data_IF_365254464093
#
_entry.id   IF_365254464093
#
_cell.length_a   1.000
_cell.length_b   1.000
_cell.length_c   1.000
_cell.angle_alpha   90.00
_cell.angle_beta   90.00
_cell.angle_gamma   90.00
#
_symmetry.space_group_name_H-M   'P 1'
#
loop_
_entity.id
_entity.type
_entity.pdbx_description
1 polymer ?
#
# COMPACT_ATOMS: atom_id res chain seq x y z
N UNK A 1 -1.56 -25.95 -2.04
CA UNK A 1 -1.01 -26.15 -1.39
C UNK A 1 -1.05 -24.97 0.27
N UNK A 2 -2.20 -25.21 0.08
CA UNK A 2 -3.50 -24.02 1.11
C UNK A 2 -4.04 -25.15 2.07
N UNK A 3 -3.94 -24.72 3.30
CA UNK A 3 -4.88 -25.48 3.76
C UNK A 3 -3.98 -26.39 5.46
N UNK A 4 -2.82 -26.00 6.12
CA UNK A 4 -2.37 -26.35 6.64
C UNK A 4 -1.48 -25.56 8.34
N UNK A 5 -2.26 -24.50 8.53
CA UNK A 5 -1.24 -23.77 9.53
C UNK A 5 -2.34 -22.83 10.34
N UNK A 6 -3.70 -23.33 10.75
CA UNK A 6 -4.29 -22.94 11.71
C UNK A 6 -5.11 -23.80 12.64
N UNK A 7 -4.00 -24.28 13.43
CA UNK A 7 -3.88 -24.87 14.72
C UNK A 7 -4.16 -24.22 15.59
N UNK A 8 -4.41 -23.14 16.74
CA UNK A 8 -4.35 -22.66 17.88
C UNK A 8 -3.79 -21.55 18.38
N UNK A 9 -3.91 -20.61 17.48
CA UNK A 9 -2.77 -19.55 17.14
C UNK A 9 -4.24 -18.59 18.14
N UNK A 10 -3.63 -17.65 19.24
CA UNK A 10 -4.69 -16.87 19.87
C UNK A 10 -3.53 -15.32 19.63
N UNK A 11 -4.62 -14.85 19.41
CA UNK A 11 -4.85 -13.37 18.62
C UNK A 11 -5.46 -12.29 19.00
N UNK A 12 -5.18 -11.39 20.18
CA UNK A 12 -5.57 -10.50 20.40
C UNK A 12 -5.16 -8.73 19.95
N UNK A 13 -5.98 -8.65 19.34
CA UNK A 13 -5.41 -7.18 18.61
C UNK A 13 -6.71 -6.09 19.33
N UNK A 14 -5.87 -5.48 19.89
CA UNK A 14 -6.78 -3.57 20.55
C UNK A 14 -6.13 -2.53 19.79
N UNK A 15 -6.99 -2.12 19.03
CA UNK A 15 -7.32 -1.06 18.07
C UNK A 15 -7.74 0.20 18.92
N UNK A 16 -7.64 1.05 19.24
CA UNK A 16 -8.05 2.53 19.49
C UNK A 16 -7.72 3.43 18.46
N UNK A 17 -8.84 4.01 17.54
CA UNK A 17 -9.17 5.15 17.12
C UNK A 17 -9.41 6.31 17.79
N UNK A 18 -8.58 7.56 17.76
CA UNK A 18 -9.01 9.13 17.70
C UNK A 18 -8.68 9.66 17.29
N UNK A 19 -9.69 10.60 17.31
CA UNK A 19 -10.21 12.14 16.89
C UNK A 19 -10.39 12.92 18.04
N UNK A 20 -8.73 13.54 17.69
CA UNK A 20 -8.25 14.22 18.12
C UNK A 20 -9.02 16.02 18.33
N UNK A 21 -8.85 16.38 17.25
CA UNK A 21 -9.28 17.93 16.90
C UNK A 21 -10.17 17.91 15.26
N UNK A 22 -10.95 18.70 15.05
CA UNK A 22 -11.91 18.60 13.68
C UNK A 22 -11.91 20.23 14.13
N UNK A 23 -11.11 20.89 13.81
CA UNK A 23 -12.04 22.38 13.60
C UNK A 23 -11.44 22.98 12.37
N UNK A 24 -12.15 23.94 12.05
CA UNK A 24 -12.51 25.33 11.22
C UNK A 24 -11.35 25.58 10.94
N UNK A 25 -10.59 25.64 10.23
CA UNK A 25 -9.26 26.55 10.25
C UNK A 25 -8.97 27.60 9.94
N UNK A 26 -10.00 28.46 10.90
CA UNK A 26 -10.46 29.78 10.38
C UNK A 26 -10.65 30.43 11.95
N UNK A 27 -9.73 30.76 12.90
CA UNK A 27 -9.65 30.83 13.98
C UNK A 27 -8.26 32.30 14.24
N UNK A 28 -8.68 33.70 14.05
CA UNK A 28 -7.95 34.63 14.39
C UNK A 28 -7.04 35.24 13.48
N UNK A 29 -7.23 36.05 12.91
CA UNK A 29 -7.21 37.48 12.38
C UNK A 29 -5.72 37.61 11.73
N UNK A 30 -5.32 36.80 10.79
CA UNK A 30 -4.19 36.94 9.88
C UNK A 30 -4.93 36.87 8.15
N UNK A 31 -4.66 37.73 7.46
CA UNK A 31 -5.14 37.39 5.95
C UNK A 31 -4.81 35.99 5.55
N UNK A 32 -6.15 35.67 4.75
CA UNK A 32 -5.98 34.36 4.48
C UNK A 32 -4.97 33.80 2.97
N UNK A 33 -3.65 33.38 3.27
CA UNK A 33 -2.48 32.86 2.45
C UNK A 33 -3.19 32.12 1.57
N UNK A 34 -3.48 32.07 0.13
CA UNK A 34 -3.34 30.61 -0.71
C UNK A 34 -2.61 29.85 -0.08
N UNK A 35 -2.29 29.58 1.10
CA UNK A 35 -1.28 28.54 1.21
C UNK A 35 -2.20 28.40 3.17
N UNK A 36 -2.98 28.85 3.25
CA UNK A 36 -3.94 28.32 5.16
C UNK A 36 -5.26 27.45 4.33
N UNK A 37 -5.16 26.60 4.76
CA UNK A 37 -6.38 25.56 5.26
C UNK A 37 -7.39 26.15 5.45
N UNK A 38 -8.56 26.00 4.92
CA UNK A 38 -10.45 26.32 5.37
C UNK A 38 -11.20 25.45 6.50
N UNK A 39 -10.34 23.47 6.51
CA UNK A 39 -10.19 23.13 7.25
C UNK A 39 -9.48 22.10 7.61
N UNK A 40 -9.23 21.49 9.01
CA UNK A 40 -8.21 20.97 9.61
C UNK A 40 -8.77 19.80 10.50
N UNK A 41 -8.17 18.66 10.28
CA UNK A 41 -8.79 17.79 10.92
C UNK A 41 -7.41 16.57 11.31
N UNK A 42 -7.31 16.63 12.60
CA UNK A 42 -6.32 15.24 12.96
C UNK A 42 -7.00 14.15 13.58
N UNK A 43 -6.86 13.07 12.87
CA UNK A 43 -7.40 11.73 13.10
C UNK A 43 -6.06 10.80 13.22
N UNK A 44 -6.39 9.01 13.63
CA UNK A 44 -5.77 8.59 13.89
C UNK A 44 -5.77 7.40 14.81
N UNK A 45 -5.07 6.07 14.41
CA UNK A 45 -5.31 5.22 15.74
C UNK A 45 -3.99 4.49 16.24
N UNK A 46 -3.84 4.11 17.25
CA UNK A 46 -2.94 3.63 17.69
C UNK A 46 -3.43 1.62 18.36
N UNK A 47 -2.49 0.84 17.78
CA UNK A 47 -2.64 -0.88 17.61
C UNK A 47 -1.68 -1.42 18.50
N UNK A 48 -2.72 -1.81 19.27
CA UNK A 48 -1.08 -2.70 20.54
C UNK A 48 -2.02 -4.61 20.12
N UNK A 49 -1.24 -5.24 19.66
CA UNK A 49 -1.04 -6.52 19.27
C UNK A 49 -0.49 -7.17 20.06
N UNK A 50 -1.09 -8.62 20.69
CA UNK A 50 -0.46 -9.52 21.35
C UNK A 50 -0.74 -10.80 20.63
N UNK A 51 0.21 -12.15 20.13
CA UNK A 51 -0.01 -13.35 19.46
C UNK A 51 0.57 -13.97 20.08
N UNK A 52 -0.08 -15.14 20.34
CA UNK A 52 0.63 -16.17 20.92
C UNK A 52 0.46 -17.42 20.18
N UNK A 53 1.64 -18.58 19.60
CA UNK A 53 1.64 -19.41 18.71
C UNK A 53 1.64 -20.77 20.04
N UNK A 54 1.30 -21.68 20.00
CA UNK A 54 1.26 -22.90 20.52
C UNK A 54 2.21 -23.85 20.18
N UNK A 55 2.07 -23.38 18.87
CA UNK A 55 3.29 -24.68 17.86
C UNK A 55 4.35 -23.56 17.58
N UNK A 56 5.59 -24.69 17.67
CA UNK A 56 6.84 -23.90 17.25
C UNK A 56 6.94 -23.46 15.51
N UNK A 57 7.84 -22.74 15.29
CA UNK A 57 7.80 -21.92 13.92
C UNK A 57 8.25 -22.89 13.11
N UNK A 58 8.12 -22.79 11.90
CA UNK A 58 8.79 -23.63 10.79
C UNK A 58 10.07 -23.59 10.68
N UNK A 59 10.75 -22.28 11.15
CA UNK A 59 11.88 -22.49 11.33
C UNK A 59 12.59 -22.75 12.52
N UNK A 60 11.86 -23.31 13.65
CA UNK A 60 12.58 -23.81 15.22
C UNK A 60 12.60 -22.65 16.04
N UNK A 61 12.89 -21.24 15.47
CA UNK A 61 14.01 -20.21 15.78
C UNK A 61 12.56 -19.26 16.36
N UNK A 62 11.99 -19.26 15.77
CA UNK A 62 10.78 -17.87 15.73
C UNK A 62 10.20 -18.27 17.35
N UNK A 63 10.01 -16.95 17.65
CA UNK A 63 9.06 -16.40 19.37
C UNK A 63 7.97 -17.36 19.31
N UNK A 64 7.42 -17.33 20.32
CA UNK A 64 5.78 -17.79 20.53
C UNK A 64 4.69 -16.74 20.95
N UNK A 65 5.54 -16.16 21.37
CA UNK A 65 4.65 -14.62 21.91
C UNK A 65 5.08 -13.22 21.39
N UNK A 66 4.67 -12.34 20.89
CA UNK A 66 4.93 -11.48 19.65
C UNK A 66 3.73 -10.50 20.17
N UNK A 67 4.51 -9.45 20.58
CA UNK A 67 4.03 -8.07 21.26
C UNK A 67 4.48 -7.16 19.84
N UNK A 68 3.65 -6.27 19.40
CA UNK A 68 4.13 -5.11 18.45
C UNK A 68 3.22 -4.05 19.00
N UNK A 69 3.23 -2.61 18.89
CA UNK A 69 2.22 -1.54 19.07
C UNK A 69 2.70 -0.41 17.48
N UNK A 70 1.89 -0.22 17.20
CA UNK A 70 1.52 0.91 15.62
C UNK A 70 0.49 1.57 16.35
N UNK A 71 1.21 2.81 15.68
CA UNK A 71 0.40 4.31 15.09
C UNK A 71 0.86 4.73 13.51
N UNK A 72 -0.65 5.04 13.59
CA UNK A 72 -1.02 5.91 12.39
C UNK A 72 -2.13 7.12 12.49
N UNK A 73 -1.68 8.28 12.33
CA UNK A 73 -1.89 9.50 12.94
C UNK A 73 -2.39 10.14 11.37
N UNK A 74 -3.50 10.59 10.76
CA UNK A 74 -3.72 11.26 9.60
C UNK A 74 -4.41 12.58 9.63
N UNK A 75 -3.45 13.45 9.00
CA UNK A 75 -3.72 14.51 9.14
C UNK A 75 -4.11 15.29 7.59
N UNK A 76 -5.75 15.63 7.77
CA UNK A 76 -6.81 16.21 6.84
C UNK A 76 -6.49 17.39 6.76
N UNK A 77 -6.06 18.36 5.41
CA UNK A 77 -6.37 19.90 5.25
C UNK A 77 -6.86 20.02 4.03
N UNK A 78 -7.86 20.94 4.28
CA UNK A 78 -9.10 21.21 2.96
C UNK A 78 -8.82 23.14 2.91
N UNK A 79 -8.73 23.14 1.56
CA UNK A 79 -7.97 24.22 0.98
C UNK A 79 -9.32 25.31 0.40
N UNK A 80 -10.56 25.76 0.90
CA UNK A 80 -11.34 26.51 0.38
C UNK A 80 -12.13 25.84 -0.86
N UNK A 81 -12.20 24.11 -1.10
CA UNK A 81 -12.69 23.74 -2.21
C UNK A 81 -11.72 23.64 -3.30
N UNK A 82 -10.88 24.01 -3.32
CA UNK A 82 -9.58 24.60 -4.42
C UNK A 82 -8.69 22.85 -3.92
N UNK A 83 -8.27 22.75 -3.04
CA UNK A 83 -7.40 21.41 -2.85
C UNK A 83 -7.99 20.58 -1.45
N UNK A 84 -7.63 19.18 -1.40
CA UNK A 84 -7.52 18.70 -0.47
C UNK A 84 -5.75 17.97 -0.04
N UNK A 85 -5.51 17.95 1.09
CA UNK A 85 -4.41 17.27 1.14
C UNK A 85 -3.96 16.24 2.78
N UNK A 86 -4.00 15.04 2.50
CA UNK A 86 -3.79 14.01 3.09
C UNK A 86 -2.75 13.91 3.42
N UNK A 87 -2.25 13.41 4.78
CA UNK A 87 -0.74 12.92 5.36
C UNK A 87 -0.86 11.59 6.54
N UNK A 88 -0.45 10.70 6.05
CA UNK A 88 -0.72 9.45 6.85
C UNK A 88 0.66 8.84 7.43
N UNK A 89 1.43 9.30 7.68
CA UNK A 89 2.55 8.60 8.24
C UNK A 89 2.10 7.53 9.17
N UNK A 90 3.11 6.56 9.19
CA UNK A 90 2.72 5.04 9.94
C UNK A 90 4.48 4.70 10.60
N UNK A 91 3.89 3.96 11.85
CA UNK A 91 5.29 3.42 12.55
C UNK A 91 5.00 2.53 13.44
N UNK A 92 5.41 1.14 13.53
CA UNK A 92 5.35 0.32 13.92
C UNK A 92 6.65 -0.41 14.84
N UNK A 93 6.35 -0.81 16.34
CA UNK A 93 7.40 -1.40 16.85
C UNK A 93 6.75 -2.98 17.08
N UNK A 94 7.58 -3.88 16.50
CA UNK A 94 7.68 -5.40 16.90
C UNK A 94 8.56 -6.10 17.90
N UNK A 95 8.03 -7.08 18.91
CA UNK A 95 9.46 -7.93 19.34
C UNK A 95 10.11 -9.06 18.69
N UNK A 96 9.59 -9.92 17.36
CA UNK A 96 9.88 -10.38 17.21
C UNK A 96 10.85 -10.34 15.77
N UNK A 97 10.02 -9.79 14.79
CA UNK A 97 10.33 -9.45 13.71
C UNK A 97 11.37 -8.19 13.11
N UNK A 98 12.55 -7.56 13.29
CA UNK A 98 12.95 -6.35 13.25
C UNK A 98 12.28 -5.59 11.60
N UNK A 99 12.02 -6.29 10.82
CA UNK A 99 11.62 -5.96 9.66
C UNK A 99 10.31 -4.96 10.12
N UNK A 100 9.58 -5.95 10.48
CA UNK A 100 7.94 -5.65 11.25
C UNK A 100 8.22 -4.34 11.84
N UNK A 101 9.06 -3.93 12.83
CA UNK A 101 9.75 -2.14 13.35
C UNK A 101 9.74 -1.40 12.35
N UNK A 102 9.02 -0.67 11.65
CA UNK A 102 8.89 0.12 10.63
C UNK A 102 8.47 1.52 10.87
N UNK A 103 8.79 2.65 9.89
CA UNK A 103 7.85 3.56 9.89
C UNK A 103 7.83 3.70 7.86
N UNK A 104 6.30 3.91 7.80
CA UNK A 104 6.24 3.97 6.29
C UNK A 104 5.21 5.49 5.96
N UNK A 105 5.20 6.51 4.81
CA UNK A 105 4.39 7.59 4.84
C UNK A 105 3.28 6.60 4.18
N UNK A 106 2.37 6.10 4.67
CA UNK A 106 1.25 5.77 3.94
C UNK A 106 0.47 6.14 2.61
N UNK A 107 0.48 8.01 3.00
CA UNK A 107 -0.30 8.63 2.28
C UNK A 107 0.76 9.66 2.51
N UNK A 108 0.75 10.55 1.22
CA UNK A 108 0.76 12.14 1.30
C UNK A 108 0.37 12.66 0.20
N UNK A 109 -0.85 12.54 -0.32
CA UNK A 109 -1.77 12.99 -1.34
C UNK A 109 -2.34 14.30 -1.34
N UNK A 110 -2.03 15.10 -2.66
CA UNK A 110 -2.46 16.38 -2.57
C UNK A 110 -3.42 16.15 -3.63
N UNK A 111 -5.30 16.73 -3.46
CA UNK A 111 -6.10 16.41 -4.63
C UNK A 111 -6.35 17.39 -4.73
N UNK A 112 -6.59 17.88 -6.53
CA UNK A 112 -7.36 18.88 -6.77
C UNK A 112 -8.22 18.94 -8.02
N UNK A 113 -8.59 19.64 -8.29
CA UNK A 113 -9.75 19.73 -10.04
C UNK A 113 -9.43 20.84 -10.41
N UNK A 114 -8.97 20.46 -11.83
CA UNK A 114 -8.95 21.80 -12.95
C UNK A 114 -9.60 21.33 -14.02
N UNK A 115 -10.46 22.60 -14.30
CA UNK A 115 -11.60 22.28 -15.26
C UNK A 115 -12.18 20.94 -14.82
N UNK A 116 -12.70 19.85 -16.04
CA UNK A 116 -13.08 18.33 -16.09
C UNK A 116 -11.86 17.46 -15.68
N UNK A 117 -10.85 17.65 -15.09
CA UNK A 117 -10.17 16.56 -14.63
C UNK A 117 -9.79 17.11 -12.65
N UNK A 118 -9.97 15.60 -12.45
CA UNK A 118 -9.30 15.70 -10.34
C UNK A 118 -7.85 14.79 -10.82
N UNK A 119 -7.05 15.63 -10.23
CA UNK A 119 -5.78 15.32 -10.58
C UNK A 119 -5.71 14.81 -9.22
N UNK A 120 -4.79 14.09 -8.68
CA UNK A 120 -4.12 13.39 -7.35
C UNK A 120 -2.39 13.63 -7.94
N UNK A 121 -1.45 14.21 -6.62
CA UNK A 121 -0.18 13.80 -6.70
C UNK A 121 0.43 13.14 -5.68
N UNK A 122 1.67 12.69 -5.63
CA UNK A 122 1.86 12.20 -3.85
C UNK A 122 2.30 10.99 -3.91
N UNK A 123 1.98 10.31 -3.02
CA UNK A 123 2.35 8.86 -2.03
C UNK A 123 0.49 8.53 -1.90
N UNK A 124 0.03 7.19 -2.73
CA UNK A 124 -1.26 7.32 -2.28
C UNK A 124 -1.85 5.75 -2.81
N UNK A 125 -3.06 4.95 -2.26
CA UNK A 125 -3.28 3.88 -2.64
C UNK A 125 -4.25 3.88 -3.53
N UNK A 126 -4.20 2.85 -4.76
CA UNK A 126 -5.35 2.57 -5.98
C UNK A 126 -6.44 1.75 -5.63
N UNK A 127 -7.60 1.82 -5.95
CA UNK A 127 -8.60 1.16 -5.55
C UNK A 127 -9.39 1.25 -6.62
N UNK A 128 -9.28 -0.01 -7.32
CA UNK A 128 -10.62 -0.06 -8.67
C UNK A 128 -11.64 -0.90 -8.50
N UNK A 129 -12.06 -0.94 -7.54
CA UNK A 129 -13.30 -1.72 -6.97
C UNK A 129 -13.16 -2.90 -6.88
N UNK A 130 -14.42 -3.52 -6.90
CA UNK A 130 -14.25 -5.08 -6.58
C UNK A 130 -12.51 -6.14 -6.89
N UNK A 131 -12.83 -5.54 -8.44
CA UNK A 131 -12.08 -6.71 -8.58
C UNK A 131 -10.29 -6.52 -8.38
N UNK A 132 -9.73 -5.27 -7.68
CA UNK A 132 -8.85 -4.87 -6.39
C UNK A 132 -9.07 -6.22 -5.42
N UNK A 133 -10.14 -6.30 -4.23
CA UNK A 133 -10.55 -7.02 -3.14
C UNK A 133 -10.54 -8.69 -3.88
N UNK A 134 -9.91 -9.47 -5.39
CA UNK A 134 -9.70 -10.15 -5.74
C UNK A 134 -8.17 -10.78 -5.85
N UNK A 135 -7.72 -9.47 -5.23
CA UNK A 135 -6.16 -9.58 -6.19
C UNK A 135 -6.04 -9.64 -7.93
N UNK A 136 -7.12 -9.22 -8.33
CA UNK A 136 -7.32 -9.67 -9.76
C UNK A 136 -6.23 -8.79 -10.85
N UNK A 137 -6.27 -7.38 -10.46
CA UNK A 137 -5.58 -6.24 -11.32
C UNK A 137 -4.69 -5.47 -10.06
N UNK A 138 -4.26 -6.07 -8.79
CA UNK A 138 -3.09 -5.24 -8.40
C UNK A 138 -1.91 -4.79 -8.73
N UNK A 139 -1.84 -4.08 -9.72
CA UNK A 139 -0.60 -3.43 -10.60
C UNK A 139 -0.45 -1.92 -10.17
N UNK A 140 -0.65 -1.96 -9.34
CA UNK A 140 -0.27 0.22 -9.35
C UNK A 140 0.21 0.00 -7.80
N UNK A 141 -0.03 -0.63 -6.91
CA UNK A 141 0.18 -0.39 -5.41
C UNK A 141 0.69 -1.92 -5.10
N UNK A 142 2.23 -2.14 -4.44
CA UNK A 142 3.01 -3.00 -3.54
C UNK A 142 2.09 -3.31 -3.01
N UNK A 143 2.26 -5.23 -2.46
CA UNK A 143 1.52 -5.21 -1.29
C UNK A 143 2.86 -5.49 -0.47
N UNK A 144 2.04 -4.93 0.68
CA UNK A 144 2.75 -4.95 2.40
C UNK A 144 2.29 -6.19 2.98
N UNK A 145 3.93 -6.88 2.80
CA UNK A 145 3.49 -8.41 3.55
C UNK A 145 3.59 -8.33 4.91
N UNK A 146 4.73 -7.26 5.60
CA UNK A 146 4.56 -6.70 7.10
C UNK A 146 3.50 -6.79 7.83
N UNK A 147 2.49 -6.05 7.01
CA UNK A 147 1.29 -5.52 7.92
C UNK A 147 0.02 -6.37 7.06
N UNK A 148 0.34 -7.12 6.25
CA UNK A 148 -0.90 -8.07 5.80
C UNK A 148 -0.48 -9.10 5.35
N UNK A 149 0.04 -9.76 5.84
CA UNK A 149 0.73 -11.46 5.62
C UNK A 149 -0.01 -12.10 4.55
N UNK A 150 -1.81 -11.63 4.44
CA UNK A 150 -2.51 -12.29 3.45
C UNK A 150 -2.21 -11.71 2.34
N UNK A 151 -1.42 -10.63 2.18
CA UNK A 151 -1.62 -9.91 1.02
C UNK A 151 -2.73 -9.09 0.58
N UNK A 152 -3.27 -8.41 1.77
CA UNK A 152 -4.35 -7.48 1.36
C UNK A 152 -3.63 -6.38 1.81
N UNK A 153 -3.09 -5.92 2.49
CA UNK A 153 -2.51 -4.82 2.84
C UNK A 153 -1.42 -4.51 1.81
N UNK A 154 -1.83 -2.98 1.21
CA UNK A 154 -1.22 -2.34 0.31
C UNK A 154 -0.17 -0.88 0.51
N UNK A 155 1.18 -1.25 0.07
CA UNK A 155 2.02 0.15 -0.22
C UNK A 155 1.19 1.57 -0.95
N UNK A 156 1.52 2.52 -0.34
CA UNK A 156 1.11 3.75 -1.39
C UNK A 156 2.37 4.29 -2.30
N UNK A 157 1.49 4.33 -3.49
CA UNK A 157 2.57 4.39 -4.44
C UNK A 157 2.57 5.96 -5.05
N UNK A 158 3.92 6.42 -5.37
CA UNK A 158 4.09 7.85 -6.10
C UNK A 158 3.91 7.93 -7.06
N UNK A 159 2.66 8.97 -7.55
CA UNK A 159 2.06 8.56 -8.54
C UNK A 159 1.92 10.35 -8.82
N UNK A 160 1.42 10.27 -10.11
CA UNK A 160 0.38 11.20 -10.58
C UNK A 160 -0.79 10.52 -11.55
N UNK A 161 -2.08 10.80 -10.61
CA UNK A 161 -3.07 10.53 -11.40
C UNK A 161 -4.12 11.73 -11.89
N UNK A 162 -4.60 11.36 -12.83
CA UNK A 162 -5.69 12.22 -13.75
C UNK A 162 -6.93 11.52 -13.76
N UNK A 163 -7.95 12.05 -13.59
CA UNK A 163 -9.51 11.46 -13.99
C UNK A 163 -10.12 11.61 -14.20
N UNK A 164 -10.90 11.71 -15.61
CA UNK A 164 -11.87 12.55 -16.24
C UNK A 164 -13.37 11.57 -16.49
N UNK A 165 -14.67 12.21 -15.85
CA UNK A 165 -15.74 11.45 -15.93
C UNK A 165 -15.98 12.02 -17.76
N UNK A 166 -17.01 10.91 -18.13
CA UNK A 166 -17.78 11.45 -19.34
C UNK A 166 -19.10 10.84 -19.15
N UNK A 167 -19.84 11.45 -19.93
CA UNK A 167 -21.12 10.73 -20.05
C UNK A 167 -21.10 9.28 -20.19
N UNK A 168 -20.33 8.71 -20.79
CA UNK A 168 -20.04 7.06 -20.89
C UNK A 168 -19.16 6.52 -19.86
N UNK A 169 -18.96 7.03 -19.04
CA UNK A 169 -17.90 6.39 -18.27
C UNK A 169 -16.90 7.12 -17.54
N UNK A 170 -16.21 6.54 -16.85
CA UNK A 170 -14.77 7.40 -16.14
C UNK A 170 -13.00 6.76 -16.71
N UNK A 171 -11.97 7.92 -16.91
CA UNK A 171 -10.89 7.46 -17.23
C UNK A 171 -10.01 7.68 -16.36
N UNK A 172 -9.34 6.88 -15.97
CA UNK A 172 -8.31 6.85 -14.98
C UNK A 172 -6.86 6.85 -15.87
N UNK A 173 -5.78 7.90 -15.75
CA UNK A 173 -4.20 8.18 -16.26
C UNK A 173 -3.24 7.80 -15.30
N UNK A 174 -2.38 7.04 -15.21
CA UNK A 174 -1.63 7.13 -14.28
C UNK A 174 0.16 7.65 -14.35
N UNK A 175 0.73 7.89 -13.83
CA UNK A 175 2.04 8.56 -14.12
C UNK A 175 3.07 8.00 -12.93
N UNK A 176 3.84 6.80 -12.41
CA UNK A 176 4.29 6.27 -11.11
C UNK A 176 6.30 7.03 -11.43
N UNK A 177 6.39 7.99 -11.01
CA UNK A 177 7.72 8.08 -11.31
C UNK A 177 9.31 7.00 -10.64
N UNK A 178 8.31 6.84 -8.96
CA UNK A 178 9.26 6.03 -8.21
C UNK A 178 8.54 4.61 -8.13
N UNK A 179 9.21 3.57 -8.10
CA UNK A 179 8.28 2.04 -7.75
C UNK A 179 9.27 1.61 -6.50
N UNK A 180 8.30 0.97 -5.47
CA UNK A 180 8.57 0.88 -4.11
C UNK A 180 8.55 -1.37 -3.92
N UNK A 181 9.62 -0.76 -3.42
CA UNK A 181 10.05 -2.84 -3.18
C UNK A 181 8.94 -3.35 -2.18
N UNK A 182 8.68 -4.76 -2.37
CA UNK A 182 7.79 -5.19 -1.71
C UNK A 182 8.66 -5.87 -0.36
N UNK A 183 8.36 -5.24 1.41
CA UNK A 183 9.39 -5.80 2.02
C UNK A 183 9.09 -7.07 2.67
N UNK A 184 10.12 -7.67 2.73
CA UNK A 184 9.70 -9.47 3.41
C UNK A 184 9.91 -9.59 4.77
N UNK A 185 9.28 -10.14 5.69
CA UNK A 185 9.47 -10.40 6.66
C UNK A 185 11.11 -11.27 7.04
N UNK A 186 11.30 -10.59 8.10
CA UNK A 186 13.06 -11.10 8.60
C UNK A 186 13.06 -12.59 9.18
N UNK A 187 14.33 -13.09 9.45
CA UNK A 187 14.04 -14.62 10.17
C UNK A 187 13.58 -14.82 12.02
N UNK A 188 13.10 -13.76 12.53
CA UNK A 188 12.18 -13.45 13.22
C UNK A 188 10.87 -13.64 13.11
N UNK A 189 10.17 -13.47 11.81
CA UNK A 189 9.44 -12.78 11.39
C UNK A 189 8.12 -14.26 11.38
N UNK A 190 6.71 -14.46 11.72
CA UNK A 190 5.97 -15.73 11.68
C UNK A 190 5.81 -15.89 10.90
N UNK A 191 5.27 -14.97 10.05
CA UNK A 191 4.70 -15.34 8.63
C UNK A 191 5.77 -15.25 7.62
N UNK A 192 6.41 -16.42 7.23
CA UNK A 192 7.41 -16.23 6.35
C UNK A 192 7.76 -17.99 5.10
N UNK A 193 8.32 -17.12 3.92
CA UNK A 193 8.64 -18.70 3.91
C UNK A 193 9.96 -19.50 4.83
N UNK A 194 10.31 -20.53 3.79
CA UNK A 194 11.34 -21.42 4.96
C UNK A 194 12.99 -20.57 4.47
N UNK A 195 12.60 -20.27 3.69
CA UNK A 195 13.77 -19.43 2.95
C UNK A 195 13.69 -17.96 2.83
N UNK A 196 14.64 -17.32 3.76
CA UNK A 196 14.56 -15.94 3.81
C UNK A 196 14.79 -15.07 2.28
N UNK A 197 14.46 -14.13 2.04
CA UNK A 197 14.39 -13.13 0.90
C UNK A 197 15.59 -12.12 0.92
N UNK A 198 16.40 -11.87 0.22
CA UNK A 198 17.28 -10.98 0.68
C UNK A 198 17.29 -9.28 -0.41
N UNK A 199 16.63 -8.87 -0.01
CA UNK A 199 16.29 -7.70 -0.48
C UNK A 199 17.75 -6.71 -1.23
N UNK A 200 18.20 -6.46 -0.10
CA UNK A 200 19.61 -5.69 -0.72
C UNK A 200 20.35 -6.37 -2.10
N UNK A 201 20.13 -7.78 -2.50
CA UNK A 201 20.23 -8.28 -3.55
C UNK A 201 19.20 -8.03 -4.92
N UNK A 202 18.14 -7.71 -4.51
CA UNK A 202 17.06 -7.33 -5.57
C UNK A 202 17.56 -6.98 -6.99
N UNK A 203 17.40 -7.29 -7.85
CA UNK A 203 17.19 -7.05 -9.56
C UNK A 203 16.25 -7.07 -10.08
N UNK A 204 16.45 -5.63 -10.98
CA UNK A 204 15.09 -5.14 -12.12
C UNK A 204 16.03 -5.59 -13.40
N UNK A 205 14.73 -5.41 -14.25
CA UNK A 205 14.91 -5.91 -15.94
C UNK A 205 15.30 -3.93 -16.44
N UNK A 206 14.51 -3.69 -15.81
CA UNK A 206 15.11 -1.80 -16.12
C UNK A 206 16.66 -1.77 -15.78
N UNK A 207 17.11 -0.74 -16.44
CA UNK A 207 18.63 -0.80 -15.80
C UNK A 207 18.07 1.34 -14.94
N UNK A 208 17.13 1.63 -15.07
CA UNK A 208 16.48 2.76 -14.05
C UNK A 208 16.04 2.30 -12.58
N UNK A 209 16.42 0.69 -12.91
CA UNK A 209 15.91 0.50 -11.14
C UNK A 209 14.06 0.89 -10.60
N UNK A 210 14.61 1.05 -9.32
CA UNK A 210 13.06 1.88 -8.74
C UNK A 210 12.60 3.04 -9.47
N UNK A 211 13.66 3.67 -10.02
CA UNK A 211 13.46 5.05 -10.69
C UNK A 211 12.49 4.92 -12.19
N UNK A 212 12.32 3.54 -12.87
CA UNK A 212 11.73 3.62 -14.02
C UNK A 212 10.10 4.10 -14.10
N UNK A 213 10.19 4.48 -14.91
CA UNK A 213 8.53 5.67 -14.80
C UNK A 213 7.74 4.39 -15.35
N UNK A 214 6.71 3.83 -14.34
CA UNK A 214 5.05 3.58 -14.76
C UNK A 214 4.09 3.84 -15.31
N UNK A 215 3.41 3.43 -16.02
CA UNK A 215 1.95 3.78 -16.51
C UNK A 215 1.09 2.77 -16.34
N UNK A 216 -0.48 3.49 -16.43
CA UNK A 216 -1.31 2.74 -16.19
C UNK A 216 -2.49 3.94 -16.98
N UNK A 217 -3.16 3.31 -17.45
CA UNK A 217 -4.84 3.58 -17.48
C UNK A 217 -5.67 2.51 -17.13
N UNK A 218 -6.98 3.12 -17.31
CA UNK A 218 -8.42 2.40 -16.99
C UNK A 218 -9.39 3.23 -17.18
N UNK A 219 -10.34 2.63 -18.09
CA UNK A 219 -11.76 3.11 -18.74
C UNK A 219 -12.54 2.44 -17.74
N UNK A 220 -13.60 2.86 -17.36
CA UNK A 220 -15.10 1.99 -16.70
C UNK A 220 -16.11 2.65 -16.80
N UNK A 221 -17.28 2.01 -17.02
CA UNK A 221 -18.64 2.77 -18.12
C UNK A 221 -19.97 1.64 -16.87
N UNK A 222 -20.90 1.56 -16.51
CA UNK A 222 -21.84 1.02 -16.31
C UNK A 222 -23.01 0.97 -17.07
N UNK A 223 -23.14 -0.03 -17.65
CA UNK A 223 -24.43 -0.30 -18.40
C UNK A 223 -25.31 -0.87 -17.84
N UNK A 224 -26.94 -0.36 -17.73
CA UNK A 224 -28.04 -1.04 -16.92
C UNK A 224 -27.30 -1.52 -15.75
N UNK A 225 -26.81 -2.70 -15.61
CA UNK A 225 -26.91 -3.31 -14.34
C UNK A 225 -25.38 -4.34 -14.39
N UNK A 226 -24.48 -4.09 -15.25
CA UNK A 226 -23.47 -4.38 -15.67
C UNK A 226 -22.70 -2.88 -15.06
N UNK A 227 -21.45 -3.64 -14.66
CA UNK A 227 -20.32 -2.27 -14.56
C UNK A 227 -18.87 -2.99 -15.46
N UNK A 228 -18.14 -2.60 -15.96
CA UNK A 228 -16.98 -2.65 -17.09
C UNK A 228 -15.81 -2.09 -16.92
N UNK A 229 -14.06 -2.52 -16.59
CA UNK A 229 -13.64 -2.30 -16.23
C UNK A 229 -12.64 -2.51 -17.63
N UNK A 230 -11.69 -1.83 -18.50
CA UNK A 230 -10.65 -2.45 -19.13
C UNK A 230 -9.76 -0.98 -18.97
N UNK A 231 -8.30 -1.89 -18.18
CA UNK A 231 -6.76 -1.16 -17.81
C UNK A 231 -5.86 -1.72 -19.20
N UNK A 232 -4.47 -1.14 -18.64
CA UNK A 232 -3.96 -1.50 -19.62
C UNK A 232 -2.26 -0.32 -18.38
N UNK A 233 -1.85 -1.95 -18.06
CA UNK A 233 -0.77 -1.20 -17.39
C UNK A 233 0.72 -1.47 -17.89
N UNK A 234 1.75 -0.75 -17.89
CA UNK A 234 3.12 -1.35 -18.43
C UNK A 234 4.13 -0.37 -17.53
N UNK A 235 5.37 -1.78 -16.61
CA UNK A 235 6.03 -0.99 -15.66
C UNK A 235 6.58 -1.94 -14.99
N UNK A 236 6.91 -1.64 -14.05
CA UNK A 236 7.54 -2.84 -12.97
C UNK A 236 6.50 -3.84 -12.45
N UNK A 237 6.79 -4.84 -12.22
CA UNK A 237 5.20 -5.85 -11.73
C UNK A 237 5.87 -5.65 -10.66
N UNK A 238 4.29 -6.08 -9.60
CA UNK A 238 3.93 -5.89 -8.25
C UNK A 238 4.38 -7.34 -7.48
N UNK A 239 4.75 -7.96 -8.39
CA UNK A 239 4.64 -9.44 -8.04
C UNK A 239 6.06 -9.92 -8.56
N UNK A 240 7.35 -9.65 -7.26
CA UNK A 240 8.69 -10.19 -8.13
C UNK A 240 8.83 -12.04 -8.12
N UNK A 241 9.84 -12.21 -9.25
CA UNK A 241 10.10 -13.44 -9.29
C UNK A 241 11.01 -13.72 -8.32
N UNK A 242 10.48 -14.69 -7.34
CA UNK A 242 12.06 -14.94 -6.14
C UNK A 242 12.76 -16.66 -6.95
N UNK A 243 13.77 -15.95 -7.18
CA UNK A 243 15.61 -16.60 -7.42
C UNK A 243 16.11 -17.41 -6.32
N UNK A 244 16.68 -18.47 -6.64
CA UNK A 244 17.80 -18.93 -5.49
C UNK A 244 18.77 -18.32 -5.77
N UNK A 245 19.43 -17.40 -4.78
CA UNK A 245 20.68 -17.22 -4.59
C UNK A 245 21.18 -17.54 -3.31
N UNK A 246 23.13 -16.81 -3.22
CA UNK A 246 23.33 -17.05 -1.82
C UNK A 246 23.66 -15.15 -1.29
N UNK A 247 23.70 -15.58 -0.44
CA UNK A 247 23.73 -13.94 0.57
C UNK A 247 25.37 -14.15 0.83
N UNK A 248 25.93 -12.77 1.14
CA UNK A 248 27.13 -12.69 1.54
C UNK A 248 28.12 -13.81 2.32
N UNK A 249 27.10 -14.47 3.22
CA UNK A 249 27.78 -15.56 4.13
C UNK A 249 27.70 -17.07 3.34
N UNK A 250 27.06 -17.31 2.18
CA UNK A 250 27.02 -18.32 1.26
C UNK A 250 25.93 -19.25 1.91
N UNK A 251 25.05 -18.44 2.29
CA UNK A 251 23.37 -19.23 3.01
C UNK A 251 22.59 -18.85 1.76
N UNK A 252 21.74 -20.02 1.44
CA UNK A 252 20.70 -20.15 0.54
C UNK A 252 19.79 -18.64 0.78
N UNK A 253 19.40 -18.01 -0.18
CA UNK A 253 18.24 -17.08 0.30
C UNK A 253 17.26 -17.05 -1.20
N UNK A 254 16.43 -16.56 -0.94
CA UNK A 254 15.50 -15.53 -2.37
C UNK A 254 16.04 -14.64 -2.72
N UNK A 255 16.26 -14.07 -3.75
CA UNK A 255 16.42 -12.97 -4.22
C UNK A 255 15.21 -12.42 -5.38
N UNK A 256 14.94 -11.13 -4.89
CA UNK A 256 13.37 -11.07 -5.55
C UNK A 256 13.83 -10.26 -7.31
N UNK A 257 13.94 -10.61 -8.30
CA UNK A 257 13.46 -10.24 -9.35
C UNK A 257 12.45 -9.23 -10.26
N UNK A 258 12.63 -7.84 -10.25
CA UNK A 258 11.56 -7.20 -10.37
C UNK A 258 11.35 -6.88 -12.28
N UNK A 259 10.61 -7.70 -12.55
CA UNK A 259 10.57 -7.56 -14.10
C UNK A 259 9.77 -6.64 -14.90
N UNK A 260 9.63 -6.32 -16.13
CA UNK A 260 9.11 -5.15 -16.61
C UNK A 260 7.68 -5.82 -17.26
N UNK A 261 6.61 -5.38 -17.22
CA UNK A 261 5.46 -6.10 -17.82
C UNK A 261 4.66 -5.21 -18.29
N UNK A 262 3.80 -5.93 -19.24
CA UNK A 262 2.45 -5.09 -20.25
C UNK A 262 1.55 -5.75 -20.07
N UNK A 263 0.22 -5.63 -18.89
CA UNK A 263 -0.62 -5.87 -19.17
C UNK A 263 -2.43 -5.70 -18.90
N UNK A 264 -2.74 -6.49 -20.32
CA UNK A 264 -4.14 -5.48 -19.99
C UNK A 264 -5.29 -6.84 -19.05
N UNK A 265 -6.28 -5.75 -18.41
CA UNK A 265 -7.07 -6.38 -17.74
C UNK A 265 -8.68 -5.80 -18.32
N UNK A 266 -9.67 -6.77 -17.92
CA UNK A 266 -10.83 -6.37 -18.04
C UNK A 266 -11.92 -7.60 -17.01
N UNK A 267 -12.73 -6.35 -16.13
CA UNK A 267 -13.67 -6.77 -15.22
C UNK A 267 -14.87 -6.21 -15.34
N UNK A 268 -15.67 -7.36 -15.24
CA UNK A 268 -17.15 -7.36 -15.41
C UNK A 268 -17.74 -7.41 -14.23
N UNK A 269 -18.49 -6.50 -13.46
CA UNK A 269 -19.11 -7.09 -12.43
C UNK A 269 -21.01 -6.89 -12.93
N UNK A 270 -21.70 -7.55 -12.13
CA UNK A 270 -23.34 -7.71 -12.33
C UNK A 270 -23.66 -6.91 -11.22
N UNK A 271 -24.55 -5.98 -10.70
CA UNK A 271 -25.15 -5.40 -9.75
C UNK A 271 -26.40 -5.94 -9.39
#
# INVERSE_FOLDING_TARGET
>A
MKSLLYHGSFFVLAVLSIIASKDPALAENETPGILSPTFAEFSGYVSGEVSVFPEQGLAGSQDRSILSLAVEPEYYLEYDGAAVLTIRPFYRIDSADPHRTHGDIRELLLQSNFADWYISLGVGKVFWGVAESKHLVDIVNQTDLLEGPNGEAKLGQPMLQLSRSFSSGFLDLFIMPYFREREFPSSGGRFRDSLLVETSQSAYESKLGQWHPDVAARYSTSVANWDLGLAQFYGTSRDPTLSLGLNDDGVTVFVPTYELIAQSTMDVQYT
#
